data_IF_480392170742
#
_entry.id   IF_480392170742
#
_cell.length_a   1.000
_cell.length_b   1.000
_cell.length_c   1.000
_cell.angle_alpha   90.00
_cell.angle_beta   90.00
_cell.angle_gamma   90.00
#
_symmetry.space_group_name_H-M   'P 1'
#
loop_
_entity.id
_entity.type
_entity.pdbx_description
1 polymer ?
#
# COMPACT_ATOMS: atom_id res chain seq x y z
N UNK A 1 -2.78 -18.67 7.81
CA UNK A 1 -2.59 -18.75 6.37
C UNK A 1 -2.52 -17.27 6.19
N UNK A 2 -0.76 -16.66 5.26
CA UNK A 2 -0.56 -14.94 5.21
C UNK A 2 -0.84 -15.02 3.45
N UNK A 3 -1.10 -13.83 2.91
CA UNK A 3 -1.33 -13.06 1.58
C UNK A 3 -0.52 -12.11 2.03
N UNK A 4 0.29 -11.49 0.92
CA UNK A 4 0.54 -9.97 0.65
C UNK A 4 0.68 -9.52 -1.38
N UNK A 5 0.48 -8.04 -0.76
CA UNK A 5 0.48 -7.56 -2.10
C UNK A 5 1.22 -6.62 -2.02
N UNK A 6 1.96 -6.33 -3.30
CA UNK A 6 2.66 -5.17 -3.35
C UNK A 6 3.25 -4.35 -4.44
N UNK A 7 2.98 -2.91 -4.40
CA UNK A 7 3.31 -1.67 -5.12
C UNK A 7 4.68 -1.40 -5.37
N UNK A 8 5.00 -1.37 -6.77
CA UNK A 8 6.44 -0.82 -6.86
C UNK A 8 6.12 0.35 -7.94
N UNK A 9 7.44 1.31 -7.45
CA UNK A 9 7.36 2.19 -7.92
C UNK A 9 6.53 2.94 -8.43
N UNK A 10 5.77 3.51 -6.94
CA UNK A 10 4.16 4.32 -6.47
C UNK A 10 4.57 5.88 -6.52
N UNK A 11 4.98 6.58 -7.72
CA UNK A 11 4.72 8.36 -7.79
C UNK A 11 4.36 8.55 -6.70
N UNK A 12 5.32 8.59 -5.42
CA UNK A 12 4.58 9.38 -4.52
C UNK A 12 5.87 8.65 -3.54
N UNK A 13 5.95 10.11 -2.25
CA UNK A 13 7.32 10.36 -1.53
C UNK A 13 6.61 8.95 -0.05
N UNK A 14 8.38 7.96 0.47
CA UNK A 14 7.75 7.80 1.17
C UNK A 14 6.67 8.03 2.90
N UNK A 15 6.91 9.44 3.10
CA UNK A 15 6.53 10.19 3.86
C UNK A 15 5.12 9.95 4.24
N UNK A 16 4.24 10.60 2.95
CA UNK A 16 3.23 10.14 2.41
C UNK A 16 2.73 9.40 2.71
N UNK A 17 2.91 8.02 1.65
CA UNK A 17 2.72 7.29 1.97
C UNK A 17 1.98 6.03 3.20
N UNK A 18 3.13 6.63 4.00
CA UNK A 18 3.35 5.83 5.45
C UNK A 18 2.01 6.65 6.05
N UNK A 19 2.12 7.68 5.79
CA UNK A 19 0.77 8.29 6.73
C UNK A 19 -0.88 7.63 6.52
N UNK A 20 -0.65 6.96 5.54
CA UNK A 20 -1.95 6.24 5.13
C UNK A 20 -1.64 4.89 5.37
N UNK A 21 -0.74 3.95 5.09
CA UNK A 21 -0.26 2.83 5.92
C UNK A 21 -0.59 2.95 7.61
N UNK A 22 -0.26 3.94 8.11
CA UNK A 22 -0.12 3.83 9.64
C UNK A 22 -1.93 3.91 9.84
N UNK A 23 -2.64 4.38 9.29
CA UNK A 23 -3.94 4.23 9.23
C UNK A 23 -4.73 2.73 9.67
N UNK A 24 -4.07 1.98 8.71
CA UNK A 24 -4.70 0.42 8.78
C UNK A 24 -3.99 -0.75 9.04
N UNK A 25 -2.83 -0.13 9.34
CA UNK A 25 -2.06 -1.21 10.37
C UNK A 25 -2.50 -1.68 11.53
N UNK A 26 -2.99 -3.19 11.67
CA UNK A 26 -3.94 -3.78 12.78
C UNK A 26 -5.11 -4.04 12.75
N UNK A 27 -5.40 -3.37 11.77
CA UNK A 27 -7.28 -3.23 11.50
C UNK A 27 -7.60 -4.90 10.61
N UNK A 28 -9.05 -5.14 10.73
CA UNK A 28 -9.47 -5.89 9.98
C UNK A 28 -9.42 -5.22 8.75
N UNK A 29 -9.67 -6.17 7.51
CA UNK A 29 -9.52 -5.38 6.39
C UNK A 29 -10.79 -4.76 6.09
N UNK A 30 -12.30 -5.25 6.53
CA UNK A 30 -13.50 -4.52 6.29
C UNK A 30 -12.98 -2.83 6.84
N UNK A 31 -12.42 -2.78 8.28
CA UNK A 31 -11.98 -1.16 8.76
C UNK A 31 -11.14 -0.73 7.68
N UNK A 32 -10.14 -1.30 7.04
CA UNK A 32 -9.24 -1.00 6.58
C UNK A 32 -9.49 -0.40 5.57
N UNK A 33 -10.47 -1.02 4.64
CA UNK A 33 -10.89 -0.75 3.37
C UNK A 33 -11.88 0.49 3.51
N UNK A 34 -12.45 0.36 4.96
CA UNK A 34 -13.33 1.65 5.17
C UNK A 34 -12.56 3.10 5.31
N UNK A 35 -11.79 2.94 6.29
CA UNK A 35 -10.97 4.14 6.69
C UNK A 35 -10.18 4.78 5.20
N UNK A 36 -9.80 3.78 4.29
CA UNK A 36 -8.97 4.55 3.08
C UNK A 36 -10.22 4.42 1.76
N UNK A 37 -11.39 4.36 1.95
CA UNK A 37 -12.59 5.08 1.24
C UNK A 37 -12.37 6.45 1.90
N UNK A 38 -12.65 6.91 2.84
CA UNK A 38 -13.09 8.37 3.44
C UNK A 38 -11.77 8.83 3.90
N UNK A 39 -10.33 8.32 3.54
CA UNK A 39 -9.53 9.27 3.99
C UNK A 39 -8.92 9.99 2.76
N UNK A 40 -8.85 11.65 3.65
CA UNK A 40 -8.20 12.76 2.46
C UNK A 40 -7.30 12.26 1.73
N UNK A 41 -6.35 11.67 1.73
CA UNK A 41 -5.23 11.70 1.43
C UNK A 41 -4.93 10.82 -0.05
N UNK A 42 -3.84 11.88 -0.99
CA UNK A 42 -3.78 10.96 -2.30
C UNK A 42 -3.38 9.70 -2.24
N UNK A 43 -2.54 9.01 -1.27
CA UNK A 43 -2.48 7.71 -1.00
C UNK A 43 -3.28 6.49 -0.99
N UNK A 44 -4.28 7.63 -0.55
CA UNK A 44 -5.32 6.74 0.06
C UNK A 44 -5.97 5.55 -1.06
N UNK A 45 -6.28 5.90 -2.58
CA UNK A 45 -6.94 4.98 -3.34
C UNK A 45 -5.49 3.80 -4.18
N UNK A 46 -4.32 4.23 -4.14
CA UNK A 46 -3.27 3.24 -4.37
C UNK A 46 -2.94 2.08 -3.52
N UNK A 47 -3.53 2.61 -1.56
CA UNK A 47 -3.25 1.50 -1.06
C UNK A 47 -4.92 0.39 -1.26
N UNK A 48 -5.61 1.35 -1.16
CA UNK A 48 -6.79 0.62 -1.01
C UNK A 48 -6.66 -0.50 -1.81
N UNK A 49 -6.73 0.19 -3.30
CA UNK A 49 -6.47 -1.60 -4.53
C UNK A 49 -5.56 -2.39 -3.85
N UNK A 50 -4.47 -2.37 -3.33
CA UNK A 50 -3.40 -2.85 -3.04
C UNK A 50 -3.89 -3.55 -1.70
N UNK A 51 -4.89 -3.38 -0.90
CA UNK A 51 -5.52 -3.98 0.30
C UNK A 51 -6.52 -4.81 -0.52
N UNK A 52 -7.16 -4.14 -1.41
CA UNK A 52 -8.11 -5.13 -2.41
C UNK A 52 -7.12 -6.45 -3.03
N UNK A 53 -6.10 -6.10 -3.56
CA UNK A 53 -5.76 -7.01 -4.18
C UNK A 53 -4.69 -7.69 -3.06
N UNK A 54 -4.41 -7.72 -1.85
CA UNK A 54 -4.17 -8.77 -0.74
C UNK A 54 -4.96 -9.39 -0.34
N UNK A 55 -6.17 -9.16 -0.39
CA UNK A 55 -7.36 -9.98 -0.08
C UNK A 55 -7.67 -11.28 -1.21
N UNK A 56 -7.69 -10.18 -2.28
CA UNK A 56 -7.80 -11.42 -3.58
C UNK A 56 -6.76 -12.87 -3.61
N UNK A 57 -5.58 -12.46 -3.20
CA UNK A 57 -4.48 -13.06 -2.89
C UNK A 57 -5.01 -14.00 -1.91
N UNK A 58 -5.07 -13.64 -0.66
CA UNK A 58 -5.54 -14.71 0.36
C UNK A 58 -6.47 -15.90 -0.30
N UNK A 59 -7.68 -15.17 -1.17
CA UNK A 59 -8.79 -16.33 -1.70
C UNK A 59 -7.95 -17.27 -2.13
N UNK A 60 -6.91 -16.62 -3.08
CA UNK A 60 -6.46 -17.55 -4.29
C UNK A 60 -5.40 -18.73 -2.99
N UNK A 61 -5.01 -18.24 -2.48
CA UNK A 61 -3.95 -19.17 -1.62
C UNK A 61 -5.05 -20.18 -1.45
N UNK A 62 -5.94 -19.87 -0.31
CA UNK A 62 -7.37 -21.08 -0.03
C UNK A 62 -7.47 -21.62 -0.28
N UNK A 63 -7.73 -21.35 -1.95
CA UNK A 63 -8.65 -21.82 -3.05
C UNK A 63 -7.35 -22.92 -3.25
N UNK A 64 -6.18 -22.95 -3.27
CA UNK A 64 -5.38 -23.94 -3.73
C UNK A 64 -4.76 -24.91 -2.80
N UNK A 65 -5.14 -24.22 -1.69
CA UNK A 65 -4.82 -24.80 -0.34
C UNK A 65 -5.77 -25.54 0.11
N UNK A 66 -7.03 -26.03 -0.55
CA UNK A 66 -8.41 -26.45 -0.01
C UNK A 66 -9.14 -26.14 1.35
N UNK A 67 -8.43 -24.84 1.51
CA UNK A 67 -8.62 -24.14 3.23
C UNK A 67 -10.03 -23.34 2.77
N UNK A 68 -10.98 -23.36 3.82
CA UNK A 68 -12.27 -22.19 3.98
C UNK A 68 -11.39 -20.90 3.85
N UNK A 69 -11.85 -19.85 3.18
CA UNK A 69 -12.00 -18.73 2.81
C UNK A 69 -13.03 -17.81 3.63
N UNK A 70 -12.59 -17.22 4.52
CA UNK A 70 -13.63 -15.63 5.26
C UNK A 70 -12.69 -14.23 5.54
N UNK A 71 -13.78 -13.57 4.27
CA UNK A 71 -12.87 -12.46 4.05
C UNK A 71 -12.86 -11.69 5.48
N UNK A 72 -14.14 -12.03 6.71
CA UNK A 72 -14.28 -11.48 7.21
C UNK A 72 -13.15 -11.47 8.75
N UNK A 73 -12.64 -12.30 8.52
CA UNK A 73 -11.49 -12.95 9.18
C UNK A 73 -9.98 -12.61 9.12
N UNK A 74 -10.10 -12.00 8.25
CA UNK A 74 -8.57 -10.78 7.62
C UNK A 74 -8.73 -9.83 7.91
N UNK A 75 -7.04 -9.65 8.59
CA UNK A 75 -6.64 -8.31 9.33
C UNK A 75 -5.41 -8.39 8.74
N UNK A 76 -4.98 -6.88 8.39
CA UNK A 76 -4.00 -5.96 7.83
C UNK A 76 -2.74 -6.20 9.00
N UNK A 77 -2.07 -7.87 9.23
CA UNK A 77 -1.42 -8.47 9.95
C UNK A 77 -0.08 -7.45 9.61
N UNK A 78 0.55 -7.12 8.86
CA UNK A 78 1.63 -5.87 8.74
C UNK A 78 1.88 -4.82 7.23
N UNK A 79 2.28 -3.81 7.30
CA UNK A 79 1.67 -2.72 5.76
C UNK A 79 2.98 -1.66 6.46
N UNK A 80 3.98 -1.52 5.27
CA UNK A 80 5.22 -1.24 5.20
C UNK A 80 5.17 -0.37 4.15
N UNK A 81 6.35 0.41 3.71
CA UNK A 81 6.55 1.33 3.03
C UNK A 81 8.11 1.29 2.56
N UNK A 82 8.70 1.13 1.44
CA UNK A 82 9.89 1.15 1.51
C UNK A 82 10.55 2.18 0.60
N UNK A 83 11.44 2.78 0.48
CA UNK A 83 11.62 3.65 -0.15
C UNK A 83 12.59 2.89 -1.60
N UNK A 84 11.97 3.97 -2.61
CA UNK A 84 12.22 3.03 -3.79
C UNK A 84 13.24 4.51 -4.89
N UNK A 85 13.87 3.61 -6.12
CA UNK A 85 14.64 4.83 -6.52
C UNK A 85 14.21 6.72 -6.58
N UNK A 86 15.25 7.36 -6.26
CA UNK A 86 14.56 8.89 -6.60
C UNK A 86 15.05 9.09 -7.97
N UNK A 87 13.87 9.35 -8.68
CA UNK A 87 14.44 10.04 -10.05
C UNK A 87 14.56 11.60 -10.02
N UNK A 88 15.77 11.82 -10.19
CA UNK A 88 16.66 13.30 -10.50
C UNK A 88 16.10 14.28 -12.01
N UNK A 89 15.31 15.47 -12.01
CA UNK A 89 15.22 16.09 -13.26
C UNK A 89 15.53 17.16 -13.43
N UNK A 90 15.70 18.19 -14.06
CA UNK A 90 16.62 19.48 -14.10
C UNK A 90 15.02 20.16 -14.98
N UNK A 91 14.43 21.47 -13.75
CA UNK A 91 13.81 22.20 -14.79
C UNK A 91 14.60 23.79 -14.51
N UNK A 92 14.72 24.02 -16.30
CA UNK A 92 15.30 25.66 -16.25
C UNK A 92 14.21 26.33 -15.91
N UNK A 93 14.72 27.55 -15.02
CA UNK A 93 14.44 28.67 -14.70
C UNK A 93 14.80 30.13 -15.20
N UNK A 94 14.30 31.04 -15.24
CA UNK A 94 14.89 32.42 -15.67
C UNK A 94 16.58 32.41 -15.33
N UNK A 95 16.99 33.29 -16.32
CA UNK A 95 18.21 33.41 -16.20
C UNK A 95 19.60 32.29 -16.25
N UNK A 96 18.93 31.31 -17.34
CA UNK A 96 19.79 30.36 -17.61
C UNK A 96 20.13 29.21 -16.03
N UNK A 97 19.33 29.41 -15.35
CA UNK A 97 19.70 28.59 -14.23
C UNK A 97 18.82 27.45 -13.99
N UNK A 98 19.27 25.94 -13.67
CA UNK A 98 18.43 24.34 -13.83
C UNK A 98 17.97 24.58 -12.06
N UNK A 99 16.89 24.14 -11.87
CA UNK A 99 16.30 23.99 -10.22
C UNK A 99 16.55 22.37 -10.81
N UNK A 100 17.12 21.30 -9.94
CA UNK A 100 16.84 20.03 -9.87
C UNK A 100 15.57 19.85 -8.70
N UNK A 101 14.73 18.84 -9.50
CA UNK A 101 13.62 18.27 -9.25
C UNK A 101 13.23 16.69 -8.79
N UNK A 102 13.34 16.26 -7.81
CA UNK A 102 13.01 14.97 -7.25
C UNK A 102 11.90 14.47 -7.26
N UNK A 103 11.97 12.87 -7.98
CA UNK A 103 10.90 12.64 -8.29
C UNK A 103 11.09 11.38 -7.10
N UNK A 104 10.50 11.22 -6.44
CA UNK A 104 10.34 10.10 -4.65
C UNK A 104 9.10 9.02 -5.69
N UNK A 105 9.97 7.54 -5.41
CA UNK A 105 9.69 6.88 -5.83
C UNK A 105 9.19 5.84 -4.10
N UNK A 106 7.88 5.22 -4.08
CA UNK A 106 7.90 4.68 -2.93
C UNK A 106 7.51 2.75 -3.26
N UNK A 107 7.89 1.82 -2.42
CA UNK A 107 7.57 0.08 -2.22
C UNK A 107 6.39 0.21 -1.34
N UNK A 108 5.22 0.12 -1.53
CA UNK A 108 3.98 -0.47 -0.76
C UNK A 108 3.91 -1.92 -0.32
N UNK A 109 4.15 -2.68 0.40
CA UNK A 109 3.30 -3.68 0.97
C UNK A 109 2.43 -3.86 1.86
N UNK A 110 1.27 -4.65 2.17
CA UNK A 110 0.27 -5.00 2.36
C UNK A 110 0.32 -6.82 2.78
N UNK A 111 0.53 -6.78 3.76
CA UNK A 111 0.04 -8.28 4.37
C UNK A 111 -1.13 -8.50 4.95
N UNK A 112 -1.94 -9.74 4.67
CA UNK A 112 -2.96 -9.54 5.45
C UNK A 112 -3.39 -11.10 6.13
N UNK A 113 -3.47 -11.37 6.63
CA UNK A 113 -3.83 -12.87 7.52
C UNK A 113 -5.31 -13.35 8.48
N UNK A 114 -5.39 -14.34 8.50
CA UNK A 114 -6.82 -14.64 9.71
C UNK A 114 -5.95 -13.83 11.16
N UNK A 115 -7.33 -13.57 11.50
CA UNK A 115 -7.08 -13.19 13.19
C UNK A 115 -6.76 -14.03 13.97
N UNK A 116 -7.08 -15.21 13.89
CA UNK A 116 -7.55 -16.58 14.82
C UNK A 116 -6.33 -17.17 14.40
N UNK A 117 -5.67 -17.70 15.32
CA UNK A 117 -4.32 -18.44 14.80
C UNK A 117 -4.19 -19.65 15.56
#
# INVERSE_FOLDING_TARGET
MEAKAQVRYLRMSPMKARRVVDLIRGKSTAEALDTLRFAPQAASEPVLKLVESAIANARVKADQAGERFDERELVVSAAYVDEGPTMKRFQPRAQGRAFQIKKRTSHVTVVVAPANK
#
